data_IF_087589298414
#
_entry.id   IF_087589298414
#
_cell.length_a   1.000
_cell.length_b   1.000
_cell.length_c   1.000
_cell.angle_alpha   90.00
_cell.angle_beta   90.00
_cell.angle_gamma   90.00
#
_symmetry.space_group_name_H-M   'P 1'
#
loop_
_entity.id
_entity.type
_entity.pdbx_description
1 polymer ?
#
# COMPACT_ATOMS: atom_id res chain seq x y z
N UNK A 1 15.41 3.67 -12.35
CA UNK A 1 15.89 4.89 -12.58
C UNK A 1 17.05 5.44 -13.39
N UNK A 2 18.40 4.96 -13.03
CA UNK A 2 19.48 4.91 -14.25
C UNK A 2 19.38 4.55 -15.54
N UNK A 3 18.10 3.73 -15.69
CA UNK A 3 17.50 3.60 -17.03
C UNK A 3 17.33 5.04 -17.81
N UNK A 4 16.26 5.64 -16.93
CA UNK A 4 16.13 7.39 -17.51
C UNK A 4 16.93 7.98 -18.18
N UNK A 5 18.35 8.12 -17.89
CA UNK A 5 19.23 8.58 -17.80
C UNK A 5 19.49 8.62 -19.55
N UNK A 6 19.37 7.18 -19.88
CA UNK A 6 20.03 6.96 -21.18
C UNK A 6 18.32 6.17 -22.52
N UNK A 7 17.74 7.23 -22.95
CA UNK A 7 16.32 6.65 -23.27
C UNK A 7 16.19 6.24 -24.31
N UNK A 8 16.26 4.50 -24.40
CA UNK A 8 16.28 3.14 -25.32
C UNK A 8 14.90 2.69 -25.09
N UNK A 9 13.95 2.68 -25.74
CA UNK A 9 13.10 1.72 -26.33
C UNK A 9 13.46 0.18 -25.01
N UNK A 10 14.23 -0.29 -25.93
CA UNK A 10 14.44 -1.61 -25.61
C UNK A 10 14.87 -1.70 -23.79
N UNK A 11 15.84 -0.85 -23.83
CA UNK A 11 16.02 -0.77 -22.02
C UNK A 11 14.90 -0.52 -21.19
N UNK A 12 13.65 0.16 -21.62
CA UNK A 12 12.92 0.52 -20.81
C UNK A 12 11.82 -0.19 -20.97
N UNK A 13 11.61 -1.11 -21.90
CA UNK A 13 10.63 -2.67 -21.65
C UNK A 13 11.22 -3.39 -20.92
N UNK A 14 12.55 -3.87 -20.92
CA UNK A 14 13.07 -4.38 -20.58
C UNK A 14 13.34 -4.47 -18.39
N UNK A 15 13.26 -2.87 -18.57
CA UNK A 15 13.44 -2.73 -16.73
C UNK A 15 12.28 -2.41 -16.82
N UNK A 16 11.38 -2.17 -17.00
CA UNK A 16 9.89 -2.29 -16.47
C UNK A 16 9.35 -3.86 -16.61
N UNK A 17 9.66 -4.45 -17.37
CA UNK A 17 9.43 -5.92 -16.95
C UNK A 17 10.18 -6.61 -15.54
N UNK A 18 11.66 -6.29 -15.41
CA UNK A 18 12.04 -6.59 -14.30
C UNK A 18 11.77 -6.02 -12.92
N UNK A 19 11.27 -4.46 -12.95
CA UNK A 19 10.71 -3.68 -11.77
C UNK A 19 9.13 -4.11 -11.63
N UNK A 20 8.47 -5.04 -12.30
CA UNK A 20 7.30 -5.65 -11.99
C UNK A 20 7.75 -6.73 -11.24
N UNK A 21 8.51 -7.52 -11.71
CA UNK A 21 8.86 -8.95 -11.52
C UNK A 21 9.55 -8.36 -9.62
N UNK A 22 10.26 -7.34 -9.60
CA UNK A 22 11.19 -6.89 -8.39
C UNK A 22 9.95 -6.47 -7.19
N UNK A 23 9.19 -5.92 -7.87
CA UNK A 23 7.66 -5.29 -6.81
C UNK A 23 6.79 -6.32 -6.53
N UNK A 24 6.65 -7.26 -6.75
CA UNK A 24 5.64 -8.50 -6.39
C UNK A 24 6.90 -9.12 -5.72
N UNK A 25 8.06 -9.42 -5.71
CA UNK A 25 8.46 -9.94 -4.67
C UNK A 25 9.15 -9.10 -3.59
N UNK A 26 9.21 -8.12 -3.93
CA UNK A 26 9.35 -7.30 -2.83
C UNK A 26 8.40 -7.07 -1.51
N UNK A 27 6.96 -6.74 -2.26
CA UNK A 27 5.73 -6.47 -1.31
C UNK A 27 5.45 -8.07 -0.81
N UNK A 28 4.93 -9.23 -1.55
CA UNK A 28 5.10 -10.18 -0.68
C UNK A 28 6.11 -10.43 0.30
N UNK A 29 7.34 -10.75 0.01
CA UNK A 29 8.40 -10.71 0.68
C UNK A 29 7.88 -9.65 2.24
N UNK A 30 7.58 -8.66 2.12
CA UNK A 30 7.35 -7.61 3.23
C UNK A 30 6.19 -7.91 3.93
N UNK A 31 5.10 -8.50 3.53
CA UNK A 31 4.23 -8.72 4.54
C UNK A 31 4.29 -9.94 5.33
N UNK A 32 5.19 -10.76 4.38
CA UNK A 32 5.70 -12.47 5.33
C UNK A 32 6.67 -11.66 6.47
N UNK A 33 7.09 -11.12 6.67
CA UNK A 33 8.26 -10.31 7.81
C UNK A 33 7.31 -9.53 8.14
N UNK A 34 6.81 -8.59 7.98
CA UNK A 34 5.79 -8.20 9.04
C UNK A 34 4.93 -8.77 9.60
N UNK A 35 4.49 -10.16 9.22
CA UNK A 35 3.76 -11.38 10.28
C UNK A 35 4.54 -11.92 10.98
N UNK A 36 5.98 -12.19 10.31
CA UNK A 36 6.91 -13.17 11.16
C UNK A 36 7.45 -12.38 12.32
N UNK A 37 7.77 -10.46 12.13
CA UNK A 37 8.05 -9.88 13.82
C UNK A 37 7.36 -9.30 14.66
N UNK A 38 5.69 -9.12 13.73
CA UNK A 38 4.57 -8.93 15.00
C UNK A 38 4.12 -10.15 15.37
N UNK A 39 3.90 -9.88 16.74
CA UNK A 39 2.75 -10.38 17.88
C UNK A 39 1.40 -10.42 17.20
N UNK A 40 1.06 -11.38 17.36
CA UNK A 40 -0.24 -11.98 17.26
C UNK A 40 -1.41 -10.17 17.36
N UNK A 41 -1.54 -9.46 18.76
CA UNK A 41 -1.59 -8.64 19.31
C UNK A 41 -1.50 -7.15 18.83
N UNK A 42 -0.26 -7.31 18.59
CA UNK A 42 0.36 -5.85 17.71
C UNK A 42 0.24 -6.06 16.40
N UNK A 43 -0.03 -6.91 15.29
CA UNK A 43 0.26 -7.27 14.23
C UNK A 43 -0.58 -5.80 13.28
N UNK A 44 -1.73 -5.35 13.89
CA UNK A 44 -2.54 -4.12 13.60
C UNK A 44 -1.71 -2.65 13.38
N UNK A 45 -1.50 -2.43 14.88
CA UNK A 45 -0.24 -1.64 15.28
C UNK A 45 0.71 -1.39 14.26
N UNK A 46 1.21 -3.01 14.23
CA UNK A 46 3.00 -2.74 13.26
C UNK A 46 2.39 -2.59 12.36
N UNK A 47 1.15 -2.88 11.41
CA UNK A 47 1.28 -2.95 10.19
C UNK A 47 0.83 -1.31 9.70
N UNK A 48 -0.41 -0.47 10.84
CA UNK A 48 -0.72 0.87 10.47
C UNK A 48 0.74 1.53 10.38
N UNK A 49 1.82 1.23 11.74
CA UNK A 49 3.14 2.46 11.81
C UNK A 49 3.59 1.79 10.12
N UNK A 50 4.28 0.59 9.55
CA UNK A 50 4.66 0.20 8.74
C UNK A 50 3.84 0.94 6.98
N UNK A 51 2.53 0.97 7.34
CA UNK A 51 1.49 1.52 6.61
C UNK A 51 2.25 3.13 6.37
N UNK A 52 1.93 3.78 7.63
CA UNK A 52 2.33 5.42 7.59
C UNK A 52 3.64 5.66 7.64
N UNK A 53 4.79 4.94 7.69
CA UNK A 53 6.18 4.93 7.34
C UNK A 53 6.61 4.71 5.82
N UNK A 54 5.98 3.78 5.28
CA UNK A 54 5.61 3.95 3.62
C UNK A 54 5.06 5.10 3.34
N UNK A 55 3.40 5.58 3.31
CA UNK A 55 3.32 6.66 2.68
C UNK A 55 3.45 7.92 3.12
N UNK A 56 4.85 8.38 4.05
CA UNK A 56 5.63 9.29 4.08
C UNK A 56 6.60 9.59 3.13
N UNK A 57 6.54 8.62 2.22
CA UNK A 57 7.48 8.96 0.98
C UNK A 57 6.17 9.78 -0.31
N UNK A 58 5.19 9.49 0.24
CA UNK A 58 4.40 10.21 -0.63
C UNK A 58 4.32 11.64 -0.66
N UNK A 59 4.31 12.27 0.69
CA UNK A 59 4.63 12.91 1.27
C UNK A 59 5.90 14.25 1.30
N UNK A 60 7.17 13.19 1.54
CA UNK A 60 8.44 13.72 0.89
C UNK A 60 8.61 14.30 -0.69
N UNK A 61 8.21 12.85 -1.35
CA UNK A 61 8.04 13.27 -2.54
C UNK A 61 6.92 14.51 -3.64
N UNK A 62 5.98 14.62 -2.74
CA UNK A 62 5.08 15.85 -3.10
C UNK A 62 5.95 17.10 -2.86
N UNK A 63 6.34 17.10 -1.59
CA UNK A 63 7.33 18.11 -1.25
C UNK A 63 8.61 18.62 -2.32
N UNK A 64 9.42 17.39 -2.88
CA UNK A 64 10.18 17.79 -3.35
C UNK A 64 9.75 17.85 -5.27
N UNK A 65 8.05 17.56 -5.38
CA UNK A 65 7.91 17.86 -6.59
C UNK A 65 7.55 19.60 -6.85
N UNK A 66 6.97 19.80 -5.62
CA UNK A 66 6.59 21.25 -5.32
C UNK A 66 8.22 21.96 -5.09
N UNK A 67 9.03 21.75 -5.11
CA UNK A 67 10.67 22.43 -5.37
C UNK A 67 10.71 22.45 -6.63
N UNK A 68 10.75 21.37 -7.05
CA UNK A 68 11.34 21.12 -8.87
C UNK A 68 10.39 21.94 -9.61
N UNK A 69 9.42 21.92 -9.23
CA UNK A 69 8.02 22.67 -10.34
C UNK A 69 7.80 23.97 -9.70
N UNK A 70 8.76 24.69 -9.10
CA UNK A 70 8.81 26.19 -8.41
C UNK A 70 10.08 26.58 -8.90
N UNK A 71 11.33 25.85 -8.81
CA UNK A 71 12.33 26.39 -9.41
C UNK A 71 12.35 26.08 -11.37
N UNK A 72 12.10 26.30 -11.36
CA UNK A 72 12.14 26.69 -13.22
C UNK A 72 13.38 25.71 -13.94
N UNK A 73 14.29 26.29 -13.66
CA UNK A 73 15.70 25.97 -13.92
C UNK A 73 15.62 24.17 -13.63
N UNK A 74 15.31 24.05 -12.17
CA UNK A 74 15.51 22.40 -11.67
C UNK A 74 14.74 21.38 -12.57
N UNK A 75 13.68 22.23 -12.49
CA UNK A 75 12.01 21.36 -13.50
C UNK A 75 13.14 20.82 -14.57
N UNK A 76 13.75 21.72 -15.45
CA UNK A 76 14.62 21.26 -16.98
C UNK A 76 16.02 20.01 -16.39
N UNK A 77 16.53 20.57 -15.50
CA UNK A 77 17.12 19.12 -15.52
C UNK A 77 16.71 18.01 -15.11
N UNK A 78 16.56 17.07 -16.00
CA UNK A 78 15.73 15.68 -15.48
C UNK A 78 17.10 14.77 -14.99
N UNK A 79 18.55 14.97 -15.08
CA UNK A 79 19.71 14.60 -14.39
C UNK A 79 19.52 14.54 -13.02
N UNK A 80 19.13 15.79 -12.59
CA UNK A 80 19.13 16.18 -11.22
C UNK A 80 18.41 15.44 -10.50
N UNK A 81 16.77 15.18 -11.15
CA UNK A 81 15.65 14.85 -10.28
C UNK A 81 15.94 12.97 -10.47
N UNK A 82 16.26 12.46 -11.53
CA UNK A 82 16.61 11.13 -11.67
C UNK A 82 18.18 10.36 -10.89
N UNK A 83 19.06 11.71 -10.37
CA UNK A 83 20.22 11.23 -9.58
C UNK A 83 19.51 11.33 -8.06
N UNK A 84 18.64 12.15 -7.70
CA UNK A 84 18.39 11.92 -6.60
C UNK A 84 17.25 10.97 -6.08
N UNK A 85 16.61 10.48 -7.05
CA UNK A 85 15.95 9.18 -6.75
C UNK A 85 16.72 8.16 -6.75
N UNK A 86 17.96 8.02 -7.58
CA UNK A 86 18.98 7.18 -7.52
C UNK A 86 19.14 6.87 -6.43
N UNK A 87 19.99 8.13 -5.71
CA UNK A 87 20.27 8.02 -4.43
C UNK A 87 19.79 7.36 -3.42
N UNK A 88 18.34 8.08 -3.04
CA UNK A 88 17.59 7.55 -2.71
C UNK A 88 16.93 5.98 -2.66
N UNK A 89 16.85 5.99 -3.91
CA UNK A 89 17.20 4.24 -3.82
C UNK A 89 17.87 3.18 -3.46
N UNK A 90 19.28 4.10 -3.28
CA UNK A 90 20.37 3.15 -3.02
C UNK A 90 20.02 2.96 -1.44
N UNK A 91 19.69 4.06 -0.89
CA UNK A 91 20.08 4.20 0.48
C UNK A 91 18.81 3.55 1.08
N UNK A 92 17.54 3.27 0.14
CA UNK A 92 16.70 2.51 0.89
C UNK A 92 17.00 0.58 0.84
N UNK A 93 18.13 0.73 -0.16
CA UNK A 93 18.47 -0.94 -0.76
C UNK A 93 19.27 -1.16 1.07
N UNK A 94 20.39 -0.14 1.37
CA UNK A 94 21.29 0.07 1.93
C UNK A 94 20.62 -0.79 3.47
N UNK A 95 19.16 0.32 3.83
CA UNK A 95 18.99 -0.28 4.89
C UNK A 95 17.65 -1.24 4.70
N UNK A 96 17.52 -1.73 3.75
CA UNK A 96 16.80 -2.96 3.58
C UNK A 96 17.76 -4.54 3.80
N UNK A 97 19.12 -3.99 3.24
CA UNK A 97 20.32 -4.97 3.82
C UNK A 97 20.67 -5.50 5.18
N UNK A 98 20.40 -4.07 6.04
CA UNK A 98 20.93 -4.10 7.46
C UNK A 98 19.37 -4.55 8.30
N UNK A 99 18.28 -4.99 7.65
CA UNK A 99 17.77 -5.14 8.05
C UNK A 99 17.66 -6.43 8.72
N UNK A 100 17.60 -6.81 9.78
CA UNK A 100 17.57 -7.70 10.71
C UNK A 100 16.89 -9.09 10.24
N UNK A 101 17.48 -10.62 10.08
CA UNK A 101 17.15 -11.61 9.43
C UNK A 101 16.40 -12.37 10.61
N UNK A 102 15.08 -12.66 10.32
CA UNK A 102 14.11 -13.26 10.80
C UNK A 102 14.24 -14.62 11.00
N UNK A 103 15.31 -15.46 10.08
CA UNK A 103 15.67 -16.67 9.77
C UNK A 103 16.25 -17.26 11.89
N UNK A 104 16.85 -16.35 12.36
CA UNK A 104 17.42 -17.11 13.58
C UNK A 104 15.74 -16.56 15.03
N UNK A 105 14.29 -16.34 14.55
CA UNK A 105 13.36 -16.12 15.30
C UNK A 105 12.68 -17.44 15.33
N UNK A 106 13.14 -18.51 14.57
CA UNK A 106 12.42 -20.15 14.96
C UNK A 106 12.85 -20.51 15.75
N UNK A 107 14.35 -20.43 16.98
CA UNK A 107 14.92 -21.03 17.77
C UNK A 107 14.41 -20.59 18.82
N UNK A 108 14.41 -19.20 19.34
CA UNK A 108 13.55 -18.70 20.84
C UNK A 108 12.45 -18.12 20.96
N UNK A 109 11.84 -18.84 20.45
CA UNK A 109 9.95 -18.71 21.39
C UNK A 109 9.11 -19.86 21.53
N UNK A 110 10.08 -20.64 22.17
CA UNK A 110 9.69 -21.65 22.75
C UNK A 110 9.96 -22.08 24.22
N UNK A 111 11.20 -21.15 24.74
CA UNK A 111 11.19 -20.49 25.86
C UNK A 111 10.33 -19.80 26.66
N UNK A 112 9.76 -20.48 27.99
CA UNK A 112 9.34 -20.05 29.16
C UNK A 112 7.84 -19.06 28.95
N UNK A 113 6.36 -19.21 28.50
CA UNK A 113 5.66 -18.63 29.26
C UNK A 113 4.90 -20.08 30.06
N UNK A 114 5.35 -20.62 31.44
CA UNK A 114 4.62 -20.94 32.18
C UNK A 114 3.32 -20.40 32.36
N UNK A 115 2.20 -20.74 31.75
CA UNK A 115 0.90 -20.84 32.53
C UNK A 115 0.53 -21.90 32.78
N UNK A 116 0.53 -21.71 34.70
CA UNK A 116 -0.44 -22.72 35.68
C UNK A 116 -1.50 -23.18 34.82
N UNK A 117 -1.52 -24.31 34.35
CA UNK A 117 -2.92 -24.65 34.41
C UNK A 117 -3.04 -26.33 35.41
N UNK A 118 -3.75 -26.21 35.98
CA UNK A 118 -4.33 -27.35 36.70
C UNK A 118 -4.96 -28.10 35.88
N UNK A 119 -4.34 -30.10 36.01
CA UNK A 119 -5.12 -31.11 35.28
C UNK A 119 -6.00 -31.53 34.25
N UNK A 120 -4.77 -32.07 33.77
CA UNK A 120 -5.70 -33.48 33.24
C UNK A 120 -5.22 -33.66 31.86
N UNK A 121 -4.10 -34.77 31.56
CA UNK A 121 -4.18 -35.57 30.27
C UNK A 121 -4.49 -35.31 28.82
N UNK A 122 -3.69 -35.49 27.89
CA UNK A 122 -3.68 -35.47 26.82
C UNK A 122 -1.45 -35.31 26.67
N UNK A 123 -1.29 -36.39 26.10
CA UNK A 123 0.42 -36.65 25.29
C UNK A 123 0.58 -35.31 24.48
N UNK A 124 1.34 -34.80 24.27
CA UNK A 124 1.99 -34.00 23.45
C UNK A 124 2.33 -34.90 22.37
N UNK A 125 1.37 -35.07 21.25
CA UNK A 125 2.16 -35.13 19.58
C UNK A 125 3.10 -34.92 19.45
N UNK A 126 4.24 -35.74 18.68
CA UNK A 126 5.56 -35.85 17.99
C UNK A 126 5.35 -34.49 18.25
N UNK A 127 6.76 -33.37 18.06
CA UNK A 127 6.57 -32.24 16.92
C UNK A 127 7.20 -32.65 15.64
N UNK A 128 6.78 -32.36 14.33
CA UNK A 128 7.03 -33.04 13.02
C UNK A 128 8.44 -32.22 12.72
N UNK A 129 9.06 -33.20 12.60
CA UNK A 129 10.95 -33.01 12.44
C UNK A 129 10.41 -31.85 11.24
N UNK A 130 11.41 -30.90 11.22
CA UNK A 130 12.45 -29.85 9.87
C UNK A 130 11.96 -30.47 9.00
N UNK A 131 10.85 -29.98 8.40
CA UNK A 131 10.31 -30.23 7.15
C UNK A 131 11.29 -29.22 6.13
N UNK A 132 12.47 -29.92 5.30
CA UNK A 132 13.14 -29.81 3.86
C UNK A 132 12.04 -28.67 3.41
N UNK A 133 12.52 -27.31 3.12
CA UNK A 133 11.65 -26.20 2.24
C UNK A 133 11.04 -26.76 0.86
N UNK A 134 9.54 -26.61 1.15
CA UNK A 134 8.69 -27.13 0.28
C UNK A 134 9.03 -26.76 -1.10
N UNK A 135 9.45 -27.94 -1.85
CA UNK A 135 9.78 -28.21 -3.68
C UNK A 135 9.08 -26.58 -4.00
N UNK A 136 9.60 -25.81 -4.93
CA UNK A 136 8.75 -25.04 -5.35
C UNK A 136 7.74 -25.34 -6.23
N UNK A 137 7.60 -26.54 -6.59
CA UNK A 137 6.21 -27.04 -7.56
C UNK A 137 5.73 -27.01 -6.32
N UNK A 138 5.84 -27.76 -5.22
CA UNK A 138 4.60 -27.96 -3.66
C UNK A 138 4.19 -26.26 -3.60
N UNK A 139 5.03 -25.53 -3.55
CA UNK A 139 4.48 -24.26 -2.97
C UNK A 139 4.00 -23.55 -4.33
N UNK A 140 3.70 -23.80 -5.44
CA UNK A 140 3.32 -23.45 -6.76
C UNK A 140 1.67 -24.05 -6.28
N UNK A 141 1.66 -25.13 -6.15
CA UNK A 141 0.82 -25.76 -6.40
C UNK A 141 -0.20 -25.72 -4.95
N UNK A 142 0.42 -24.93 -3.44
CA UNK A 142 -0.39 -24.38 -2.65
C UNK A 142 -1.00 -23.08 -2.94
N UNK A 143 0.11 -22.47 -3.71
CA UNK A 143 -0.91 -20.88 -3.77
C UNK A 143 -1.96 -21.59 -5.39
N UNK A 144 -2.13 -22.31 -5.98
CA UNK A 144 -2.83 -22.04 -6.89
C UNK A 144 -4.34 -22.94 -5.81
N UNK A 145 -3.85 -23.81 -5.09
CA UNK A 145 -5.16 -24.57 -3.58
C UNK A 145 -5.79 -23.40 -3.42
N UNK A 146 -5.12 -22.33 -2.76
CA UNK A 146 -4.94 -21.20 -1.66
C UNK A 146 -5.98 -20.49 -2.68
N UNK A 147 -5.42 -19.95 -3.67
CA UNK A 147 -6.15 -18.69 -4.71
C UNK A 147 -7.88 -19.43 -4.80
N UNK A 148 -8.10 -20.60 -5.30
CA UNK A 148 -9.56 -20.86 -5.29
C UNK A 148 -9.88 -21.22 -4.73
N UNK A 149 -9.59 -21.08 -3.17
CA UNK A 149 -10.56 -21.26 -1.91
C UNK A 149 -11.52 -20.39 -1.59
N UNK A 150 -12.78 -20.45 -1.38
CA UNK A 150 -13.96 -19.85 -1.20
C UNK A 150 -13.28 -18.62 -0.46
N UNK A 151 -13.05 -18.91 0.89
CA UNK A 151 -12.05 -17.42 1.84
C UNK A 151 -11.54 -16.58 0.74
N UNK A 152 -10.41 -17.26 0.47
CA UNK A 152 -9.84 -16.67 -0.12
C UNK A 152 -10.13 -15.97 -1.71
N UNK A 153 -11.05 -16.64 -2.15
CA UNK A 153 -12.00 -15.75 -3.51
C UNK A 153 -12.78 -14.71 -3.28
N UNK A 154 -13.47 -14.80 -2.29
CA UNK A 154 -14.07 -13.70 -1.21
C UNK A 154 -13.25 -12.43 -1.16
N UNK A 155 -12.37 -12.71 -0.45
CA UNK A 155 -11.20 -11.90 0.06
C UNK A 155 -10.08 -10.99 -1.28
N UNK A 156 -10.24 -11.73 -2.75
CA UNK A 156 -9.85 -11.70 -3.94
C UNK A 156 -10.81 -10.67 -4.56
N UNK A 157 -12.11 -10.46 -4.38
CA UNK A 157 -12.90 -9.54 -4.69
C UNK A 157 -12.63 -7.74 -4.36
N UNK A 158 -12.24 -7.94 -2.84
CA UNK A 158 -11.66 -7.36 -2.18
C UNK A 158 -9.95 -6.52 -2.44
N UNK A 159 -9.25 -7.15 -3.11
CA UNK A 159 -8.06 -7.22 -3.32
C UNK A 159 -7.89 -6.53 -4.64
N UNK A 160 -9.17 -6.96 -5.72
CA UNK A 160 -8.98 -6.14 -7.03
C UNK A 160 -9.50 -4.97 -6.82
N UNK A 161 -10.55 -4.70 -5.65
CA UNK A 161 -11.24 -3.23 -5.32
C UNK A 161 -10.44 -2.92 -4.91
N UNK A 162 -9.25 -2.79 -4.40
CA UNK A 162 -8.20 -2.06 -3.47
C UNK A 162 -6.97 -1.66 -4.91
N UNK A 163 -6.65 -2.62 -5.66
CA UNK A 163 -6.02 -2.36 -6.84
C UNK A 163 -7.06 -1.33 -8.23
N UNK A 164 -7.99 -1.77 -7.98
CA UNK A 164 -8.95 -0.09 -9.03
C UNK A 164 -8.91 0.84 -8.65
N UNK A 165 -9.06 0.81 -6.56
CA UNK A 165 -8.63 2.13 -6.11
C UNK A 165 -7.63 2.94 -6.27
N UNK A 166 -6.71 2.37 -6.37
CA UNK A 166 -4.81 2.66 -6.07
C UNK A 166 -5.03 3.17 -7.61
N UNK A 167 -5.28 2.17 -8.85
CA UNK A 167 -5.15 3.01 -9.83
C UNK A 167 -6.01 4.10 -10.43
N UNK A 168 -7.39 3.82 -9.54
CA UNK A 168 -7.73 5.34 -10.00
C UNK A 168 -7.40 6.84 -9.28
N UNK A 169 -6.86 6.14 -8.39
CA UNK A 169 -6.66 7.54 -7.40
C UNK A 169 -5.01 7.87 -7.97
N UNK A 170 -4.41 7.25 -8.10
CA UNK A 170 -3.17 8.01 -8.90
C UNK A 170 -2.98 8.00 -10.43
N UNK A 171 -4.03 7.15 -11.09
CA UNK A 171 -3.80 7.49 -12.40
C UNK A 171 -4.88 8.70 -13.18
N UNK A 172 -6.20 8.08 -12.91
CA UNK A 172 -7.35 8.74 -13.55
C UNK A 172 -7.70 9.93 -12.49
N UNK A 173 -7.96 10.14 -11.78
CA UNK A 173 -7.59 11.35 -10.65
C UNK A 173 -7.15 12.56 -10.54
N UNK A 174 -5.48 12.01 -11.05
CA UNK A 174 -5.01 13.21 -11.05
C UNK A 174 -4.72 13.40 -12.56
N UNK A 175 -5.14 12.81 -12.80
CA UNK A 175 -5.30 13.21 -14.57
C UNK A 175 -6.24 14.14 -15.20
N UNK A 176 -7.15 14.00 -14.40
CA UNK A 176 -8.89 14.82 -13.60
C UNK A 176 -8.11 16.08 -13.31
N UNK A 177 -7.47 16.00 -12.23
CA UNK A 177 -7.02 17.36 -11.85
C UNK A 177 -5.93 18.38 -12.45
N UNK A 178 -5.17 17.41 -13.39
CA UNK A 178 -4.15 18.56 -14.76
C UNK A 178 -5.07 18.77 -15.20
N UNK A 179 -6.04 18.17 -15.92
CA UNK A 179 -6.76 18.89 -16.70
C UNK A 179 -7.98 19.55 -16.68
N UNK A 180 -8.18 19.68 -15.55
CA UNK A 180 -9.46 20.80 -15.30
C UNK A 180 -8.98 22.05 -15.18
N UNK A 181 -9.53 22.93 -16.08
CA UNK A 181 -8.60 24.72 -16.30
C UNK A 181 -9.16 25.57 -15.52
N UNK A 182 -10.04 25.37 -14.81
CA UNK A 182 -10.74 26.31 -13.55
C UNK A 182 -9.73 26.00 -12.39
N UNK A 183 -9.38 24.65 -12.12
CA UNK A 183 -7.86 24.27 -10.93
C UNK A 183 -6.65 25.23 -11.48
N UNK A 184 -6.49 24.55 -12.74
CA UNK A 184 -5.02 24.81 -13.26
C UNK A 184 -4.92 26.75 -13.30
N UNK A 185 -5.80 26.99 -13.78
CA UNK A 185 -6.22 28.62 -13.14
C UNK A 185 -6.22 29.06 -11.79
N UNK A 186 -6.13 28.47 -10.61
CA UNK A 186 -5.88 28.49 -9.37
C UNK A 186 -4.92 28.25 -8.97
N UNK A 187 -4.48 27.12 -9.46
CA UNK A 187 -2.96 26.76 -9.46
C UNK A 187 -2.53 26.03 -10.31
N UNK A 188 -1.22 26.09 -10.56
CA UNK A 188 -0.24 25.30 -11.42
C UNK A 188 0.00 24.08 -10.36
N UNK A 189 0.51 24.06 -9.34
CA UNK A 189 0.69 22.97 -8.11
C UNK A 189 -0.54 21.76 -7.68
N UNK A 190 -1.83 22.07 -8.26
CA UNK A 190 -2.81 21.20 -7.86
C UNK A 190 -2.64 19.36 -7.64
N UNK A 191 -2.34 18.71 -8.65
CA UNK A 191 -1.84 18.04 -8.51
C UNK A 191 -1.05 17.95 -6.97
N UNK A 192 0.53 17.74 -7.01
CA UNK A 192 1.23 17.67 -6.27
C UNK A 192 0.61 18.04 -4.38
N UNK A 193 -0.48 18.92 -4.53
CA UNK A 193 -1.06 19.56 -3.80
C UNK A 193 -2.12 18.54 -2.98
N UNK A 194 -2.33 17.78 -4.37
CA UNK A 194 -3.31 16.37 -3.77
C UNK A 194 -3.02 15.51 -3.00
N UNK A 195 -1.93 15.28 -4.06
CA UNK A 195 -0.56 13.65 -3.39
C UNK A 195 -0.75 14.06 -2.23
N UNK A 196 -0.22 15.16 -1.77
CA UNK A 196 0.25 15.64 -0.26
C UNK A 196 -0.62 15.06 0.56
N UNK A 197 -1.91 15.47 0.33
CA UNK A 197 -2.81 15.11 0.94
C UNK A 197 -3.51 13.78 1.01
N UNK A 198 -3.34 13.18 -0.15
CA UNK A 198 -3.15 11.78 -0.42
C UNK A 198 -2.12 11.29 1.13
N UNK A 199 -1.45 11.65 1.21
CA UNK A 199 0.03 11.02 1.82
C UNK A 199 -0.71 11.57 3.29
N UNK A 200 -0.79 12.23 3.65
CA UNK A 200 -1.49 12.68 4.85
C UNK A 200 -2.67 12.22 5.56
N UNK A 201 -3.54 12.04 4.35
CA UNK A 201 -4.71 10.79 4.85
C UNK A 201 -4.41 9.41 4.93
N UNK A 202 -3.48 8.70 4.41
CA UNK A 202 -2.68 7.88 4.01
C UNK A 202 -2.22 7.66 5.78
N UNK A 203 -1.06 8.85 6.20
CA UNK A 203 0.17 8.58 7.55
C UNK A 203 -1.21 8.43 9.07
N UNK A 204 -2.23 9.66 8.53
CA UNK A 204 -2.78 9.45 9.49
C UNK A 204 -4.06 7.92 10.12
N UNK A 205 -4.71 7.35 8.38
CA UNK A 205 -5.06 6.32 8.53
C UNK A 205 -4.54 5.46 9.09
N UNK A 206 -2.87 5.59 8.55
CA UNK A 206 -1.70 4.15 9.36
C UNK A 206 -2.05 4.27 11.02
N UNK A 207 -1.72 5.69 11.09
CA UNK A 207 -0.95 5.70 12.59
C UNK A 207 -2.49 5.67 13.71
N UNK A 208 -3.36 5.66 13.14
CA UNK A 208 -4.76 5.93 14.11
C UNK A 208 -5.39 4.82 13.54
N UNK A 209 -4.82 3.05 13.00
CA UNK A 209 -5.03 1.99 13.12
C UNK A 209 -5.07 1.11 14.27
N UNK A 210 -3.73 1.88 15.17
CA UNK A 210 -3.62 0.88 16.07
C UNK A 210 -4.24 1.61 17.29
N UNK A 211 -4.08 2.45 17.56
CA UNK A 211 -5.18 2.90 18.58
C UNK A 211 -6.76 3.12 18.53
N UNK A 212 -7.08 3.20 17.12
CA UNK A 212 -8.58 2.48 17.10
C UNK A 212 -8.98 0.91 18.40
N UNK A 213 -8.12 0.06 17.31
CA UNK A 213 -8.58 -1.33 17.86
C UNK A 213 -7.90 -1.67 19.64
N UNK A 214 -6.64 -1.17 19.84
CA UNK A 214 -6.29 -1.49 21.02
C UNK A 214 -6.67 -0.40 22.36
N UNK A 215 -7.40 0.66 21.95
CA UNK A 215 -7.73 1.63 22.69
C UNK A 215 -8.96 1.80 22.96
N UNK A 216 -9.41 2.29 21.89
CA UNK A 216 -11.13 2.11 21.85
C UNK A 216 -11.84 0.90 21.67
N UNK A 217 -11.14 -0.30 21.30
CA UNK A 217 -11.56 -1.33 21.20
C UNK A 217 -12.31 -1.77 20.00
N UNK A 218 -12.37 -0.93 18.98
CA UNK A 218 -12.69 -1.02 17.91
C UNK A 218 -12.80 -1.89 17.00
N UNK A 219 -13.93 -2.67 16.47
CA UNK A 219 -13.49 -3.95 15.48
C UNK A 219 -12.82 -3.25 13.91
N UNK A 220 -12.55 -4.09 13.66
CA UNK A 220 -11.52 -4.49 12.09
C UNK A 220 -12.42 -4.21 11.40
N UNK A 221 -14.02 -5.04 11.59
CA UNK A 221 -15.24 -4.31 10.53
C UNK A 221 -16.16 -3.22 10.57
N UNK A 222 -15.76 -2.71 11.93
CA UNK A 222 -16.31 -1.29 11.59
C UNK A 222 -14.96 -0.42 11.12
N UNK A 223 -13.93 -0.62 10.95
CA UNK A 223 -13.16 0.25 10.24
C UNK A 223 -13.21 0.49 8.94
N UNK A 224 -13.44 -0.99 8.25
CA UNK A 224 -13.45 -0.87 6.92
C UNK A 224 -14.72 -0.26 6.62
N UNK A 225 -15.95 -0.74 7.30
CA UNK A 225 -17.45 0.37 7.32
C UNK A 225 -17.23 1.70 7.29
N UNK A 226 -16.41 2.25 8.11
CA UNK A 226 -15.94 3.79 7.87
C UNK A 226 -15.12 4.12 6.67
N UNK A 227 -14.07 3.29 6.47
CA UNK A 227 -13.54 3.70 4.66
C UNK A 227 -14.40 3.29 3.72
N UNK A 228 -15.30 2.56 3.97
CA UNK A 228 -16.22 2.42 2.88
C UNK A 228 -17.31 3.79 2.65
N UNK A 229 -18.08 4.15 3.78
CA UNK A 229 -18.19 5.85 3.80
C UNK A 229 -17.15 6.76 3.39
N UNK A 230 -16.18 6.78 3.89
CA UNK A 230 -15.21 8.04 3.21
C UNK A 230 -15.25 7.51 1.42
N UNK A 231 -14.74 6.13 1.17
CA UNK A 231 -14.81 6.32 -0.44
C UNK A 231 -16.04 7.13 -0.96
N UNK A 232 -17.36 6.15 -0.23
CA UNK A 232 -18.58 6.91 -1.02
C UNK A 232 -18.62 8.65 -1.33
N UNK A 233 -18.41 9.13 -0.05
CA UNK A 233 -18.46 10.66 0.13
C UNK A 233 -17.07 10.98 -1.03
N UNK A 234 -15.86 10.70 -1.48
CA UNK A 234 -15.11 10.89 -2.16
C UNK A 234 -15.10 10.98 -3.18
N UNK A 235 -15.98 9.71 -4.05
CA UNK A 235 -16.57 9.35 -5.01
C UNK A 235 -17.56 10.20 -5.54
N UNK A 236 -18.42 10.99 -4.79
CA UNK A 236 -19.55 11.21 -4.65
C UNK A 236 -19.48 13.10 -4.76
N UNK A 237 -18.23 13.49 -4.08
CA UNK A 237 -17.43 14.46 -4.48
C UNK A 237 -16.49 14.71 -5.58
N UNK A 238 -16.18 13.63 -6.34
CA UNK A 238 -15.75 13.64 -7.38
C UNK A 238 -16.33 14.41 -8.09
N UNK A 239 -17.91 13.26 -8.47
CA UNK A 239 -18.92 13.19 -9.29
C UNK A 239 -19.38 14.53 -9.45
N UNK A 240 -19.76 15.03 -8.56
CA UNK A 240 -20.08 16.58 -8.75
C UNK A 240 -19.06 17.55 -8.75
N UNK A 241 -18.02 17.39 -8.62
CA UNK A 241 -16.58 18.40 -8.75
C UNK A 241 -15.59 18.67 -9.70
N UNK A 242 -15.76 17.55 -10.44
CA UNK A 242 -14.90 17.48 -11.70
C UNK A 242 -15.63 17.09 -12.98
N UNK A 243 -15.08 17.66 -13.84
CA UNK A 243 -15.79 17.89 -15.35
C UNK A 243 -16.06 15.82 -15.68
N UNK A 244 -16.80 15.66 -16.55
CA UNK A 244 -17.08 14.40 -16.77
C UNK A 244 -15.83 13.76 -17.94
N UNK A 245 -15.29 15.08 -19.20
CA UNK A 245 -14.52 15.06 -20.05
C UNK A 245 -13.12 14.98 -19.57
N UNK A 246 -13.02 15.28 -18.65
CA UNK A 246 -11.52 15.89 -17.69
C UNK A 246 -10.53 14.62 -17.76
N UNK A 247 -10.70 13.49 -17.92
CA UNK A 247 -10.35 12.45 -17.81
C UNK A 247 -9.14 12.29 -19.47
N UNK A 248 -9.77 12.76 -20.38
CA UNK A 248 -9.18 12.84 -21.85
C UNK A 248 -8.70 13.92 -22.26
N UNK A 249 -9.12 15.11 -22.00
CA UNK A 249 -8.93 16.34 -22.33
C UNK A 249 -9.20 17.09 -21.73
N UNK A 250 -7.93 18.33 -21.62
CA UNK A 250 -8.62 19.65 -20.95
C UNK A 250 -9.20 20.30 -21.21
N UNK A 251 -9.98 20.73 -20.07
CA UNK A 251 -12.00 21.15 -20.51
C UNK A 251 -11.81 22.38 -19.25
N UNK A 252 -13.00 23.06 -19.39
CA UNK A 252 -13.78 24.14 -18.43
C UNK A 252 -14.74 23.51 -18.71
N UNK A 253 -15.47 22.56 -18.80
CA UNK A 253 -16.84 22.23 -18.65
C UNK A 253 -17.63 22.83 -17.38
N UNK A 254 -18.65 23.20 -17.68
CA UNK A 254 -19.63 23.23 -16.57
C UNK A 254 -19.55 22.28 -14.98
N UNK A 255 -19.30 22.00 -13.75
CA UNK A 255 -19.90 20.71 -12.86
C UNK A 255 -20.85 21.51 -12.36
N UNK A 256 -21.96 20.26 -11.70
CA UNK A 256 -22.74 20.76 -10.68
C UNK A 256 -22.11 21.73 -9.21
N UNK A 257 -21.04 21.45 -8.81
CA UNK A 257 -19.98 21.93 -7.94
C UNK A 257 -18.75 22.27 -8.50
N UNK A 258 -18.56 23.92 -8.39
CA UNK A 258 -17.63 24.64 -8.88
C UNK A 258 -16.40 23.55 -8.63
N UNK A 259 -15.30 23.53 -8.99
CA UNK A 259 -13.77 23.19 -8.71
C UNK A 259 -13.40 23.82 -7.63
N UNK A 260 -12.70 23.17 -6.52
CA UNK A 260 -11.96 24.31 -5.72
C UNK A 260 -11.28 23.66 -5.10
N UNK A 261 -10.30 24.37 -4.65
CA UNK A 261 -8.73 23.74 -3.83
C UNK A 261 -9.15 23.25 -3.09
N UNK A 262 -9.70 23.53 -1.88
CA UNK A 262 -10.45 22.75 -0.52
C UNK A 262 -11.08 21.80 -0.75
N UNK A 263 -12.04 21.81 -2.09
CA UNK A 263 -12.68 20.47 -2.06
C UNK A 263 -11.74 19.42 -2.48
N UNK A 264 -10.59 19.63 -3.87
CA UNK A 264 -9.79 18.58 -3.85
C UNK A 264 -8.72 17.95 -3.02
N UNK A 265 -8.69 18.91 -1.85
CA UNK A 265 -7.94 18.81 -0.27
C UNK A 265 -8.79 17.37 0.53
N UNK A 266 -10.02 17.95 0.47
CA UNK A 266 -10.69 17.06 1.17
C UNK A 266 -10.95 15.42 0.15
N UNK A 267 -11.18 15.63 -0.88
CA UNK A 267 -11.24 14.36 -1.50
C UNK A 267 -10.26 13.17 -1.75
N UNK A 268 -9.27 14.35 -1.35
CA UNK A 268 -7.79 13.70 -1.42
C UNK A 268 -7.04 12.49 -0.10
N UNK A 269 -7.52 13.85 0.96
CA UNK A 269 -7.60 13.32 1.98
C UNK A 269 -8.04 11.82 2.63
N UNK A 270 -9.92 11.99 2.06
CA UNK A 270 -10.72 10.65 2.36
C UNK A 270 -10.43 9.67 1.85
N UNK A 271 -9.59 10.17 0.31
CA UNK A 271 -9.07 9.06 -0.72
C UNK A 271 -8.36 8.19 0.38
N UNK A 272 -7.06 8.83 0.89
CA UNK A 272 -5.99 8.57 1.52
C UNK A 272 -6.08 7.52 2.74
N UNK A 273 -7.07 8.31 3.68
CA UNK A 273 -7.76 7.64 4.53
C UNK A 273 -8.35 6.21 4.73
N UNK A 274 -8.87 6.35 3.43
CA UNK A 274 -9.62 5.26 3.38
C UNK A 274 -8.86 3.72 2.75
N UNK A 275 -7.66 4.21 1.78
CA UNK A 275 -7.10 3.39 1.27
C UNK A 275 -6.27 3.01 2.30
N UNK A 276 -5.67 3.76 3.63
CA UNK A 276 -4.57 3.35 4.22
C UNK A 276 -5.68 2.08 5.32
N UNK A 277 -6.92 2.20 5.64
CA UNK A 277 -7.56 1.48 6.83
C UNK A 277 -7.91 0.21 5.70
N UNK A 278 -8.06 0.02 4.83
CA UNK A 278 -8.53 -1.70 3.69
C UNK A 278 -6.96 -1.96 3.48
N UNK A 279 -5.68 -1.58 3.50
CA UNK A 279 -4.48 -1.85 3.44
C UNK A 279 -4.40 -2.34 4.58
N UNK A 280 -4.00 -1.77 5.62
CA UNK A 280 -3.74 -2.67 7.41
C UNK A 280 -4.63 -3.35 7.23
N UNK A 281 -5.99 -3.13 7.15
CA UNK A 281 -7.24 -4.39 7.91
C UNK A 281 -7.08 -5.29 6.86
N UNK A 282 -6.74 -5.68 5.38
CA UNK A 282 -6.15 -6.51 4.61
C UNK A 282 -5.14 -7.10 5.41
N UNK A 283 -3.56 -6.57 5.98
CA UNK A 283 -2.28 -7.23 6.32
C UNK A 283 -3.11 -7.98 7.73
N UNK A 284 -4.05 -7.71 8.17
CA UNK A 284 -4.36 -8.16 9.65
C UNK A 284 -5.16 -9.31 9.17
N UNK A 285 -6.00 -9.33 8.49
CA UNK A 285 -6.43 -10.48 8.13
C UNK A 285 -6.45 -11.45 7.21
N UNK A 286 -5.03 -11.04 6.36
CA UNK A 286 -3.87 -12.26 6.03
C UNK A 286 -3.42 -12.97 7.01
N UNK A 287 -2.66 -11.92 7.67
CA UNK A 287 -1.46 -12.38 9.13
C UNK A 287 -2.10 -13.47 10.01
N UNK A 288 -3.61 -13.02 10.36
CA UNK A 288 -4.18 -13.60 11.14
C UNK A 288 -4.80 -15.29 10.99
N UNK A 289 -5.57 -14.95 9.75
CA UNK A 289 -6.09 -16.51 9.45
C UNK A 289 -5.12 -17.20 8.71
N UNK A 290 -4.21 -17.10 7.95
CA UNK A 290 -3.63 -17.84 6.80
C UNK A 290 -1.54 -17.57 7.30
N UNK A 291 -1.50 -17.71 8.86
CA UNK A 291 -0.18 -17.56 9.30
C UNK A 291 0.66 -18.73 9.16
N UNK A 292 -0.02 -19.43 8.97
CA UNK A 292 1.13 -21.00 8.43
C UNK A 292 1.55 -20.84 7.01
N UNK A 293 0.52 -20.42 6.41
CA UNK A 293 0.66 -20.29 4.56
C UNK A 293 0.92 -18.65 4.43
N UNK A 294 1.39 -17.91 4.88
CA UNK A 294 1.63 -16.55 5.19
C UNK A 294 2.07 -16.16 3.92
N UNK A 295 3.05 -16.93 3.09
CA UNK A 295 3.95 -15.97 1.85
C UNK A 295 3.22 -16.59 0.66
N UNK A 296 2.24 -17.62 0.75
CA UNK A 296 1.30 -17.69 -0.38
C UNK A 296 0.01 -16.83 -0.45
N UNK A 297 -0.29 -16.52 1.33
CA UNK A 297 -1.58 -15.12 0.78
C UNK A 297 -1.16 -14.18 0.52
N UNK A 298 0.36 -13.90 0.60
CA UNK A 298 0.32 -12.40 0.35
C UNK A 298 0.87 -12.16 -0.73
N UNK A 299 1.08 -13.57 -1.45
CA UNK A 299 1.31 -14.05 -3.04
C UNK A 299 0.20 -13.68 -3.90
N UNK A 300 -1.18 -14.42 -3.24
CA UNK A 300 -2.43 -14.16 -3.82
C UNK A 300 -3.21 -12.62 -3.66
N UNK A 301 -2.84 -11.98 -2.50
CA UNK A 301 -3.08 -10.97 -2.26
C UNK A 301 -2.52 -9.63 -3.65
N UNK A 302 -0.89 -10.04 -3.44
CA UNK A 302 -0.55 -9.04 -4.47
C UNK A 302 -0.70 -9.45 -6.16
N UNK A 303 -0.79 -10.29 -6.27
CA UNK A 303 -1.39 -11.38 -7.37
C UNK A 303 -2.59 -10.35 -7.92
N UNK A 304 -3.86 -10.29 -7.27
CA UNK A 304 -5.40 -9.69 -7.36
C UNK A 304 -4.89 -8.37 -7.47
N UNK A 305 -4.22 -7.35 -6.99
CA UNK A 305 -4.03 -6.06 -6.56
C UNK A 305 -3.09 -5.97 -7.45
N UNK A 306 -2.51 -6.33 -8.05
CA UNK A 306 -1.68 -5.88 -9.30
C UNK A 306 -2.08 -5.82 -10.59
N UNK A 307 -3.01 -7.36 -10.76
CA UNK A 307 -3.28 -7.81 -11.82
C UNK A 307 -5.05 -6.69 -12.29
#
# INVERSE_FOLDING_TARGET
MLTFLHLNVYLLFFASAVLGISAALLWAGNGVYLVKVSKKDRLQTNSGIMWAMLQSSLVTGAIFLLYVLHSEELSNSFDFIYIVFASATALGIVILLLLPSTTNSSEEQVGVVSVRDDEQHLLPDPIPNEASPPSSLKQLKQFFTLMFSPRMLCLSCVFVFTGLEMAFYTGVFTSCLSSTLALKNITKYVVPISVLSIGFGQILGGAVTGPLTKKWQIKSSSIIVFALFCHLIAFALIFVSLPYDSTTQSTDAATILNPALPIVLIISCLLGISDAFWQTQIYVIIGSLYKNETANAFAVFKFFQVC
#
